data_IF_388894744320
#
_entry.id   IF_388894744320
#
_cell.length_a   1.000
_cell.length_b   1.000
_cell.length_c   1.000
_cell.angle_alpha   90.00
_cell.angle_beta   90.00
_cell.angle_gamma   90.00
#
_symmetry.space_group_name_H-M   'P 1'
#
loop_
_entity.id
_entity.type
_entity.pdbx_description
1 polymer ?
#
# COMPACT_ATOMS: atom_id res chain seq x y z
N UNK A 1 18.85 4.98 17.17
CA UNK A 1 18.96 3.87 16.52
C UNK A 1 19.67 3.42 15.66
N UNK A 2 20.08 2.73 14.93
CA UNK A 2 21.23 2.09 14.55
C UNK A 2 20.93 2.49 13.24
N UNK A 3 21.57 2.66 12.44
CA UNK A 3 21.58 2.68 10.95
C UNK A 3 21.35 1.43 9.92
N UNK A 4 20.22 1.28 9.01
CA UNK A 4 19.37 0.32 8.79
C UNK A 4 18.20 0.01 9.39
N UNK A 5 18.44 0.09 10.70
CA UNK A 5 17.10 0.34 11.81
C UNK A 5 15.68 0.85 11.03
N UNK A 6 14.63 0.11 10.55
CA UNK A 6 13.69 1.19 10.27
C UNK A 6 12.64 1.67 11.04
N UNK A 7 12.41 3.17 11.17
CA UNK A 7 11.42 3.35 12.02
C UNK A 7 10.84 4.70 11.17
N UNK A 8 10.32 5.45 12.24
CA UNK A 8 9.01 6.86 11.90
C UNK A 8 9.93 7.77 11.63
N UNK A 9 9.88 8.39 10.51
CA UNK A 9 10.94 10.03 10.36
C UNK A 9 10.00 10.90 10.46
N UNK A 10 10.69 11.96 11.44
CA UNK A 10 10.32 12.88 11.91
C UNK A 10 10.93 14.21 11.41
N UNK A 11 10.52 15.50 11.66
CA UNK A 11 10.73 16.40 10.76
C UNK A 11 10.64 17.43 11.83
N UNK A 12 11.74 18.64 11.75
CA UNK A 12 12.04 19.92 12.87
C UNK A 12 12.64 20.76 12.25
N UNK A 13 11.63 21.88 11.74
CA UNK A 13 12.17 22.80 10.58
C UNK A 13 12.98 23.78 11.64
N UNK A 14 13.81 24.04 11.18
CA UNK A 14 14.97 25.00 11.51
C UNK A 14 14.91 26.38 11.23
N UNK A 15 14.48 26.91 10.53
CA UNK A 15 14.18 27.78 9.65
C UNK A 15 12.93 29.14 9.58
N UNK A 16 11.56 27.88 9.40
CA UNK A 16 10.57 28.27 9.21
C UNK A 16 10.02 29.09 10.58
N UNK A 17 9.57 30.34 10.53
CA UNK A 17 8.84 31.46 11.18
C UNK A 17 7.38 30.93 11.61
N UNK A 18 6.79 31.06 10.61
CA UNK A 18 5.35 30.45 10.54
C UNK A 18 4.88 28.97 10.50
N UNK A 19 4.20 28.87 11.35
CA UNK A 19 4.00 27.22 11.42
C UNK A 19 5.39 26.35 11.91
N UNK A 20 6.29 26.80 12.67
CA UNK A 20 7.21 25.60 12.84
C UNK A 20 6.88 24.58 13.34
N UNK A 21 7.39 23.06 12.71
CA UNK A 21 7.02 21.91 13.02
C UNK A 21 8.38 21.45 13.90
N UNK A 22 8.24 21.02 14.55
CA UNK A 22 8.95 20.20 16.35
C UNK A 22 9.06 19.16 16.62
N UNK A 23 9.55 18.09 16.39
CA UNK A 23 9.56 16.63 15.77
C UNK A 23 7.93 15.91 15.55
N UNK A 24 7.91 16.52 14.47
CA UNK A 24 6.91 16.19 13.62
C UNK A 24 6.45 15.03 12.92
N UNK A 25 5.47 14.23 13.44
CA UNK A 25 5.58 12.78 12.67
C UNK A 25 4.62 12.31 11.89
N UNK A 26 5.21 12.11 10.77
CA UNK A 26 4.99 12.07 9.68
C UNK A 26 3.84 10.64 9.64
N UNK A 27 4.64 9.59 9.65
CA UNK A 27 3.60 7.89 10.31
C UNK A 27 5.00 7.58 8.87
N UNK A 28 5.29 7.88 8.25
CA UNK A 28 6.20 7.46 7.28
C UNK A 28 6.89 6.40 7.54
N UNK A 29 7.52 5.42 7.22
CA UNK A 29 8.66 4.41 8.01
C UNK A 29 9.84 4.57 6.82
N UNK A 30 10.78 4.58 7.33
CA UNK A 30 11.96 4.42 6.63
C UNK A 30 13.37 4.33 7.34
N UNK A 31 14.57 4.23 6.97
CA UNK A 31 15.72 4.09 7.49
C UNK A 31 16.59 4.91 7.23
N UNK A 32 17.79 5.00 7.96
CA UNK A 32 18.96 6.07 7.41
C UNK A 32 19.69 4.95 6.77
N UNK A 33 20.52 4.75 5.36
CA UNK A 33 21.14 4.11 4.81
C UNK A 33 22.51 4.54 5.81
N UNK A 34 23.23 3.04 6.08
CA UNK A 34 24.45 2.90 6.39
C UNK A 34 25.79 3.44 5.36
N UNK A 35 25.42 3.31 3.97
CA UNK A 35 26.50 2.79 2.73
C UNK A 35 26.53 4.58 2.78
N UNK A 36 27.66 5.06 1.98
CA UNK A 36 27.60 6.75 1.62
C UNK A 36 26.75 6.83 0.52
N UNK A 37 26.73 8.24 -0.03
CA UNK A 37 26.03 8.37 -1.28
C UNK A 37 27.32 8.77 -2.33
N UNK A 38 26.73 7.89 -3.57
CA UNK A 38 28.24 7.74 -4.55
C UNK A 38 28.13 9.56 -5.27
N UNK A 39 26.97 9.99 -5.01
CA UNK A 39 27.27 11.45 -5.58
C UNK A 39 28.50 12.37 -4.16
N UNK A 40 28.62 11.91 -3.09
CA UNK A 40 30.08 12.21 -2.23
C UNK A 40 29.42 13.40 -1.37
N UNK A 41 28.19 13.23 -1.49
CA UNK A 41 27.53 14.43 0.10
C UNK A 41 28.31 13.54 1.38
N UNK A 42 28.30 14.56 2.43
CA UNK A 42 28.38 14.14 3.60
C UNK A 42 26.72 13.73 4.63
N UNK A 43 25.94 13.87 4.00
CA UNK A 43 24.55 14.17 4.35
C UNK A 43 24.38 12.51 4.40
N UNK A 44 23.86 12.53 5.56
CA UNK A 44 23.13 11.08 5.35
C UNK A 44 22.21 11.01 4.16
N UNK A 45 22.22 9.44 3.75
CA UNK A 45 20.66 9.20 3.12
C UNK A 45 20.02 8.50 3.72
N UNK A 46 18.46 8.70 3.25
CA UNK A 46 17.13 7.51 3.84
C UNK A 46 17.50 6.63 2.57
N UNK A 47 16.85 5.64 3.09
CA UNK A 47 16.36 4.42 2.88
C UNK A 47 14.22 4.91 1.99
N UNK A 48 14.42 4.18 0.88
CA UNK A 48 13.24 4.48 -0.03
C UNK A 48 11.97 4.16 1.15
N UNK A 49 11.26 4.90 1.50
CA UNK A 49 10.17 5.15 2.41
C UNK A 49 9.46 3.71 2.07
N UNK A 50 9.14 3.20 2.93
CA UNK A 50 8.22 1.48 2.64
C UNK A 50 6.80 1.65 2.89
N UNK A 51 6.35 2.24 3.46
CA UNK A 51 5.13 2.75 3.83
C UNK A 51 4.65 3.71 4.31
N UNK A 52 3.10 3.80 5.12
CA UNK A 52 2.64 4.47 6.63
C UNK A 52 2.84 3.78 7.18
N UNK A 53 2.68 3.90 8.44
CA UNK A 53 2.65 3.30 10.04
C UNK A 53 1.34 3.24 9.96
N UNK A 54 0.20 3.68 9.52
CA UNK A 54 -1.56 3.91 9.71
C UNK A 54 -1.76 2.94 8.55
N UNK A 55 -0.92 2.62 7.34
CA UNK A 55 -1.52 1.80 5.89
C UNK A 55 -0.86 0.72 5.94
N UNK A 56 -0.88 0.08 6.77
CA UNK A 56 -0.44 -1.09 6.55
C UNK A 56 -1.45 -2.39 7.65
N UNK A 57 -1.23 -3.84 7.06
CA UNK A 57 -2.29 -4.95 7.84
C UNK A 57 -1.28 -5.37 8.10
N UNK A 58 -1.68 -6.87 9.37
CA UNK A 58 -0.69 -7.61 10.05
C UNK A 58 -1.27 -8.66 8.93
N UNK A 59 -0.49 -9.43 8.14
CA UNK A 59 -1.16 -11.05 7.60
C UNK A 59 0.16 -12.01 8.34
N UNK A 60 -0.27 -13.00 8.06
CA UNK A 60 0.53 -14.29 8.10
C UNK A 60 1.85 -14.29 8.90
N UNK A 61 1.61 -14.87 10.23
CA UNK A 61 3.14 -14.57 10.64
C UNK A 61 3.45 -13.53 11.34
N UNK A 62 2.56 -12.70 11.78
CA UNK A 62 3.08 -11.17 12.24
C UNK A 62 3.98 -10.41 10.97
N UNK A 63 3.91 -10.53 10.09
CA UNK A 63 4.05 -9.54 8.58
C UNK A 63 3.07 -8.30 8.61
N UNK A 64 3.71 -7.34 8.46
CA UNK A 64 3.19 -6.04 7.73
C UNK A 64 2.75 -5.97 6.19
N UNK A 65 2.04 -6.15 5.46
CA UNK A 65 1.82 -5.48 3.94
C UNK A 65 1.01 -4.55 4.06
N UNK A 66 2.26 -3.72 3.47
CA UNK A 66 2.02 -2.07 3.08
C UNK A 66 0.81 -2.02 1.71
N UNK A 67 -0.40 -0.86 2.12
CA UNK A 67 -0.72 -0.49 0.74
C UNK A 67 -0.01 -0.13 -0.33
N UNK A 68 1.25 0.76 -0.49
CA UNK A 68 2.10 0.43 -1.63
C UNK A 68 2.62 -0.57 -2.61
N UNK A 69 2.89 -1.78 -1.61
CA UNK A 69 2.94 -2.84 -2.35
C UNK A 69 2.23 -3.25 -3.41
N UNK A 70 0.44 -3.41 -2.80
CA UNK A 70 -0.17 -3.19 -3.70
C UNK A 70 -0.53 -2.54 -5.07
N UNK A 71 -0.53 -1.57 -4.59
CA UNK A 71 -0.36 -0.63 -5.49
C UNK A 71 0.75 -1.19 -6.53
N UNK A 72 2.06 -1.29 -5.86
CA UNK A 72 3.00 -1.78 -6.73
C UNK A 72 2.66 -3.27 -8.07
N UNK A 73 2.00 -4.14 -7.17
CA UNK A 73 1.40 -5.15 -7.83
C UNK A 73 0.36 -5.40 -8.76
N UNK A 74 -0.16 -4.23 -8.57
CA UNK A 74 -1.68 -4.17 -8.86
C UNK A 74 -1.80 -3.33 -10.09
N UNK A 75 -1.28 -1.66 -9.88
CA UNK A 75 -1.56 -0.84 -11.19
C UNK A 75 -0.57 -1.24 -12.31
N UNK A 76 0.36 -1.81 -12.33
CA UNK A 76 0.79 -2.22 -13.47
C UNK A 76 0.18 -3.00 -14.66
N UNK A 77 -1.03 -3.39 -14.11
CA UNK A 77 -2.05 -4.25 -15.19
C UNK A 77 -2.81 -2.91 -15.84
N UNK A 78 -2.55 -2.71 -17.32
CA UNK A 78 -3.20 -1.49 -17.81
C UNK A 78 -5.14 -1.53 -17.71
N UNK A 79 -5.85 -2.85 -17.66
CA UNK A 79 -7.02 -3.22 -17.57
C UNK A 79 -7.79 -2.65 -15.89
N UNK A 80 -6.53 -2.72 -14.67
CA UNK A 80 -7.30 -2.00 -13.94
C UNK A 80 -7.45 -0.98 -13.93
N UNK A 81 -8.21 0.01 -13.72
CA UNK A 81 -8.45 1.52 -13.27
C UNK A 81 -8.55 1.44 -12.05
N UNK A 82 -9.21 1.07 -10.76
CA UNK A 82 -8.74 1.59 -9.77
C UNK A 82 -8.97 0.03 -8.80
N UNK A 83 -8.55 0.11 -7.66
CA UNK A 83 -9.25 -1.10 -6.68
C UNK A 83 -9.36 -0.99 -4.90
N UNK A 84 -10.21 -1.71 -4.28
CA UNK A 84 -10.34 -1.26 -3.03
C UNK A 84 -9.74 -2.64 -2.33
N UNK A 85 -8.87 -2.73 -1.26
CA UNK A 85 -8.45 -3.73 -0.70
C UNK A 85 -9.07 -4.15 1.01
N UNK A 86 -9.72 -5.08 1.10
CA UNK A 86 -9.91 -5.70 2.55
C UNK A 86 -9.29 -6.51 2.88
N UNK A 87 -9.13 -6.68 4.08
CA UNK A 87 -8.65 -7.91 4.77
C UNK A 87 -9.66 -8.43 6.19
N UNK A 88 -10.18 -9.55 5.49
CA UNK A 88 -11.09 -10.28 6.76
C UNK A 88 -10.88 -10.69 7.59
N UNK A 89 -9.36 -11.55 7.73
CA UNK A 89 -8.73 -12.49 8.22
C UNK A 89 -7.51 -12.03 7.73
N UNK A 90 -6.64 -12.58 8.72
CA UNK A 90 -4.97 -12.50 8.96
C UNK A 90 -4.28 -13.73 7.03
N UNK A 91 -5.11 -14.28 6.68
CA UNK A 91 -5.52 -15.20 5.81
C UNK A 91 -6.07 -14.90 4.57
N UNK A 92 -7.07 -14.30 4.71
CA UNK A 92 -8.26 -13.50 3.76
C UNK A 92 -7.87 -12.54 3.34
N UNK A 93 -7.70 -11.93 2.12
CA UNK A 93 -7.72 -10.43 1.69
C UNK A 93 -8.77 -9.98 0.56
N UNK A 94 -9.71 -9.60 0.53
CA UNK A 94 -10.58 -9.52 -0.48
C UNK A 94 -10.53 -8.00 -0.99
N UNK A 95 -10.13 -8.18 -2.32
CA UNK A 95 -9.99 -7.38 -3.44
C UNK A 95 -11.27 -6.53 -4.69
N UNK A 96 -11.51 -5.80 -4.25
CA UNK A 96 -12.02 -5.30 -5.50
C UNK A 96 -11.89 -4.48 -6.61
N UNK A 97 -12.17 -4.47 -7.66
CA UNK A 97 -11.59 -4.26 -8.77
C UNK A 97 -12.43 -3.59 -9.74
N UNK A 98 -12.17 -1.73 -10.18
CA UNK A 98 -12.84 -1.78 -11.29
C UNK A 98 -11.92 -1.70 -12.14
N UNK A 99 -12.74 -2.34 -13.64
CA UNK A 99 -12.13 -2.84 -14.65
C UNK A 99 -12.37 -1.64 -15.53
N UNK A 100 -11.67 -1.36 -16.98
CA UNK A 100 -11.73 -0.56 -18.12
C UNK A 100 -13.08 -1.74 -18.92
N UNK A 101 -14.05 -1.35 -19.45
CA UNK A 101 -15.31 -1.10 -20.56
C UNK A 101 -14.74 -2.43 -21.44
N UNK A 102 -15.29 -3.51 -21.49
CA UNK A 102 -15.40 -4.53 -22.67
C UNK A 102 -13.57 -5.31 -22.37
N UNK A 103 -13.78 -5.09 -21.39
CA UNK A 103 -12.56 -6.45 -20.27
C UNK A 103 -13.15 -7.31 -19.81
N UNK A 104 -12.52 -8.85 -20.45
CA UNK A 104 -12.99 -9.97 -19.37
C UNK A 104 -12.28 -10.22 -18.16
N UNK A 105 -13.59 -9.92 -17.43
CA UNK A 105 -13.57 -9.82 -15.87
C UNK A 105 -12.26 -11.45 -15.62
N UNK A 106 -13.04 -12.29 -16.37
CA UNK A 106 -12.14 -14.22 -15.83
C UNK A 106 -10.56 -14.23 -15.90
N UNK A 107 -10.49 -13.47 -17.15
CA UNK A 107 -9.05 -13.46 -17.45
C UNK A 107 -8.14 -12.54 -16.75
N UNK A 108 -8.40 -11.67 -16.28
CA UNK A 108 -8.03 -10.49 -15.87
C UNK A 108 -7.69 -10.88 -14.25
N UNK A 109 -8.87 -11.45 -14.09
CA UNK A 109 -9.06 -11.83 -12.41
C UNK A 109 -7.51 -12.97 -11.82
N UNK A 110 -7.59 -13.69 -13.26
CA UNK A 110 -6.37 -15.22 -12.92
C UNK A 110 -5.36 -14.29 -12.71
N UNK A 111 -5.29 -13.20 -13.80
CA UNK A 111 -3.75 -12.53 -13.79
C UNK A 111 -3.63 -12.16 -13.25
N UNK A 112 -4.30 -11.34 -12.65
CA UNK A 112 -4.20 -10.89 -11.33
C UNK A 112 -4.30 -11.75 -9.92
N UNK A 113 -4.88 -12.19 -10.11
CA UNK A 113 -4.78 -13.49 -8.43
C UNK A 113 -3.34 -14.01 -8.50
N UNK A 114 -3.34 -14.36 -10.15
CA UNK A 114 -1.68 -15.30 -9.55
C UNK A 114 -0.51 -14.32 -9.56
N UNK A 115 -0.46 -13.25 -10.19
CA UNK A 115 0.67 -12.04 -9.75
C UNK A 115 0.66 -11.19 -8.05
N UNK A 116 -0.72 -11.83 -7.34
CA UNK A 116 -0.83 -10.95 -6.16
C UNK A 116 -0.29 -12.60 -5.26
N UNK A 117 -0.53 -13.36 -5.49
CA UNK A 117 0.09 -14.93 -4.87
C UNK A 117 1.30 -15.09 -4.93
N UNK A 118 1.80 -15.01 -5.98
CA UNK A 118 3.11 -15.38 -6.14
C UNK A 118 4.23 -14.12 -5.35
N UNK A 119 4.02 -12.72 -5.95
CA UNK A 119 4.25 -11.43 -4.73
C UNK A 119 4.34 -12.02 -3.25
N UNK A 120 3.34 -12.34 -2.85
CA UNK A 120 3.25 -12.21 -1.43
C UNK A 120 3.78 -13.82 -0.85
N UNK A 121 3.57 -15.46 -1.63
CA UNK A 121 4.69 -16.39 -1.32
C UNK A 121 5.86 -15.90 -1.42
N UNK A 122 6.15 -15.55 -2.49
CA UNK A 122 7.88 -14.87 -2.44
C UNK A 122 8.59 -13.72 -1.41
N UNK A 123 7.69 -12.85 -0.79
CA UNK A 123 7.95 -11.86 0.08
C UNK A 123 8.21 -12.17 1.18
N UNK A 124 6.72 -13.30 1.32
CA UNK A 124 6.17 -13.40 3.30
C UNK A 124 6.37 -15.12 3.17
N UNK A 125 6.72 -15.64 2.54
CA UNK A 125 6.19 -16.91 2.62
C UNK A 125 4.93 -17.91 2.87
N UNK A 126 4.28 -17.29 2.69
CA UNK A 126 2.63 -17.51 3.25
C UNK A 126 1.63 -17.73 2.11
N UNK A 127 1.16 -18.99 2.25
CA UNK A 127 -0.15 -18.61 1.04
C UNK A 127 -1.65 -17.88 1.94
N UNK A 128 -1.92 -16.92 0.92
CA UNK A 128 -3.05 -16.19 1.41
C UNK A 128 -4.10 -16.25 0.73
N UNK A 129 -5.49 -16.90 0.90
CA UNK A 129 -6.82 -16.89 0.20
C UNK A 129 -7.24 -15.51 -0.57
N UNK A 130 -7.40 -15.28 -2.02
CA UNK A 130 -7.48 -13.54 -2.45
C UNK A 130 -8.76 -13.77 -3.23
N UNK A 131 -9.71 -12.97 -2.75
CA UNK A 131 -11.27 -13.14 -3.06
C UNK A 131 -11.14 -11.63 -4.01
N UNK A 132 -11.06 -11.76 -5.42
CA UNK A 132 -11.26 -10.83 -6.29
C UNK A 132 -12.87 -10.33 -6.75
N UNK A 133 -13.37 -9.78 -6.80
CA UNK A 133 -15.04 -9.07 -7.12
C UNK A 133 -14.70 -7.79 -7.47
N UNK A 134 -15.58 -8.07 -8.61
CA UNK A 134 -15.91 -6.67 -9.74
C UNK A 134 -17.04 -5.72 -8.83
N UNK A 135 -16.41 -4.34 -9.02
CA UNK A 135 -17.65 -3.48 -8.15
C UNK A 135 -18.86 -3.45 -9.18
N UNK A 136 -19.99 -3.51 -8.67
CA UNK A 136 -21.03 -3.33 -9.54
C UNK A 136 -21.06 -2.58 -10.62
N UNK A 137 -21.47 -2.24 -11.87
CA UNK A 137 -21.73 -1.60 -12.95
C UNK A 137 -22.71 -0.14 -12.69
N UNK A 138 -22.24 0.64 -11.65
CA UNK A 138 -22.66 1.96 -11.87
C UNK A 138 -21.84 3.22 -11.26
N UNK A 139 -20.73 3.03 -11.30
CA UNK A 139 -19.32 4.13 -11.15
C UNK A 139 -18.14 3.78 -12.26
N UNK A 140 -18.74 3.82 -13.35
CA UNK A 140 -17.23 4.41 -14.15
C UNK A 140 -16.49 5.78 -13.99
N UNK A 141 -17.98 6.62 -13.61
CA UNK A 141 -17.08 7.84 -12.15
C UNK A 141 -16.16 7.47 -10.72
N UNK A 142 -15.18 7.05 -11.24
CA UNK A 142 -14.36 7.25 -10.20
C UNK A 142 -12.82 7.60 -11.01
N UNK A 143 -12.68 8.25 -11.68
CA UNK A 143 -11.34 9.23 -11.68
C UNK A 143 -11.12 10.16 -10.43
N UNK A 144 -10.52 10.11 -10.06
CA UNK A 144 -9.61 10.76 -8.99
C UNK A 144 -10.73 11.30 -8.08
N UNK A 145 -11.16 10.01 -7.16
CA UNK A 145 -12.03 10.33 -5.70
C UNK A 145 -10.31 10.93 -4.94
N UNK A 146 -10.50 12.23 -3.98
CA UNK A 146 -9.79 12.52 -3.35
C UNK A 146 -9.35 11.61 -2.20
N UNK A 147 -10.17 10.47 -2.32
CA UNK A 147 -10.24 9.60 -0.57
C UNK A 147 -8.63 8.95 -0.47
N UNK A 148 -8.37 9.02 0.41
CA UNK A 148 -7.55 8.05 1.04
C UNK A 148 -7.29 7.04 0.39
N UNK A 149 -6.92 6.20 0.00
CA UNK A 149 -6.73 4.87 -0.03
C UNK A 149 -5.94 4.34 1.31
N UNK A 150 -6.84 3.24 1.55
CA UNK A 150 -6.74 2.54 3.11
C UNK A 150 -7.15 1.11 2.88
N UNK A 151 -6.29 0.42 3.52
CA UNK A 151 -7.08 -1.17 4.03
C UNK A 151 -8.11 -1.08 4.79
N UNK A 152 -9.57 -1.45 4.69
CA UNK A 152 -10.47 -1.56 5.65
C UNK A 152 -10.40 -2.98 6.00
N UNK A 153 -10.69 -2.22 7.39
CA UNK A 153 -11.15 -3.32 9.15
C UNK A 153 -12.49 -3.65 8.65
N UNK A 154 -13.04 -5.20 8.42
CA UNK A 154 -14.25 -5.60 8.24
C UNK A 154 -15.16 -5.31 6.93
N UNK A 155 -15.83 -6.29 7.20
CA UNK A 155 -16.86 -6.05 5.92
C UNK A 155 -18.28 -5.43 6.45
N UNK A 156 -18.29 -4.49 7.16
CA UNK A 156 -19.76 -3.63 7.56
C UNK A 156 -18.90 -1.64 6.98
N UNK A 157 -17.80 -1.85 6.79
CA UNK A 157 -17.06 -0.25 5.69
C UNK A 157 -17.03 -0.32 4.98
N UNK A 158 -17.98 -1.65 4.46
CA UNK A 158 -17.55 -1.89 2.81
C UNK A 158 -19.25 -1.46 2.19
N UNK A 159 -20.26 -1.23 2.61
CA UNK A 159 -21.77 -1.06 2.48
C UNK A 159 -21.98 0.08 2.42
N UNK A 160 -21.58 1.40 3.65
CA UNK A 160 -21.66 2.40 3.73
C UNK A 160 -21.35 3.54 3.23
N UNK A 161 -20.73 3.59 2.01
CA UNK A 161 -20.26 4.77 0.88
C UNK A 161 -21.33 4.32 -0.29
N UNK A 162 -22.45 4.82 0.45
CA UNK A 162 -23.28 5.19 -0.76
C UNK A 162 -23.20 6.62 -1.02
#
# INVERSE_FOLDING_TARGET
>A
MRDGQVGEVTFTTLTRQAMPLIRYRTGDLASFSSVPCPCGTFLKTMSRVRGRRENQVRICGGSFLHFCQLDEWMLPFPELLDYRACLESEKVLRVEVVLKSGVDFQETQKKISQKVQEEIQSRYGCRMQIVLTRKAAGQEKCLNSMEKRKFLRTAENFSESV
#
